data_IF_571010402179
#
_entry.id   IF_571010402179
#
_cell.length_a   1.000
_cell.length_b   1.000
_cell.length_c   1.000
_cell.angle_alpha   90.00
_cell.angle_beta   90.00
_cell.angle_gamma   90.00
#
_symmetry.space_group_name_H-M   'P 1'
#
loop_
_entity.id
_entity.type
_entity.pdbx_description
1 polymer ?
#
# COMPACT_ATOMS: atom_id res chain seq x y z
N UNK A 1 11.40 5.47 -9.74
CA UNK A 1 10.57 5.90 -9.09
C UNK A 1 10.91 6.56 -7.99
N UNK A 2 10.69 7.16 -6.89
CA UNK A 2 11.01 7.75 -5.50
C UNK A 2 9.74 8.59 -4.97
N UNK A 3 9.37 8.64 -3.40
CA UNK A 3 8.41 8.69 -3.25
C UNK A 3 8.25 10.51 -2.72
N UNK A 4 7.16 10.92 -3.07
CA UNK A 4 7.54 12.21 -2.96
C UNK A 4 7.89 13.53 -3.67
N UNK A 5 7.98 12.38 -5.19
CA UNK A 5 8.98 12.93 -6.35
C UNK A 5 7.96 14.69 -6.95
N UNK A 6 7.26 15.04 -6.57
CA UNK A 6 6.95 16.05 -6.25
C UNK A 6 7.10 17.28 -5.80
N UNK A 7 8.13 17.30 -4.91
CA UNK A 7 8.17 17.87 -4.10
C UNK A 7 9.42 18.85 -4.92
N UNK A 8 9.82 20.09 -4.86
CA UNK A 8 10.82 20.90 -5.36
C UNK A 8 11.88 20.21 -4.68
N UNK A 9 13.22 20.37 -5.04
CA UNK A 9 14.66 20.46 -4.34
C UNK A 9 14.22 20.60 -3.06
N UNK A 10 14.03 22.13 -3.04
CA UNK A 10 14.30 22.94 -1.68
C UNK A 10 13.16 22.44 -0.77
N UNK A 11 12.11 22.11 -1.27
CA UNK A 11 11.41 21.74 -0.13
C UNK A 11 11.50 20.11 0.24
N UNK A 12 12.05 19.35 -0.39
CA UNK A 12 12.84 18.36 -0.45
C UNK A 12 13.72 18.40 0.72
N UNK A 13 14.71 19.32 0.37
CA UNK A 13 15.88 19.44 1.75
C UNK A 13 15.31 20.04 2.76
N UNK A 14 14.39 20.63 3.00
CA UNK A 14 13.60 21.32 4.02
C UNK A 14 12.86 20.83 4.79
N UNK A 15 12.04 19.57 4.42
CA UNK A 15 11.19 18.36 5.09
C UNK A 15 12.32 17.03 5.15
N UNK A 16 13.01 16.93 4.78
CA UNK A 16 13.67 15.47 4.67
C UNK A 16 15.35 15.84 5.10
N UNK A 17 15.55 15.04 6.56
CA UNK A 17 16.74 14.51 7.10
C UNK A 17 17.65 13.42 6.22
N UNK A 18 16.71 12.53 5.74
CA UNK A 18 17.18 11.77 4.74
C UNK A 18 15.97 11.73 3.08
N UNK A 19 16.37 11.70 2.49
CA UNK A 19 15.41 11.62 1.29
C UNK A 19 15.14 10.06 1.18
N UNK A 20 13.89 9.59 0.37
CA UNK A 20 13.39 8.37 0.09
C UNK A 20 14.33 8.12 -0.98
N UNK A 21 14.61 6.95 -1.22
CA UNK A 21 15.21 6.24 -2.69
C UNK A 21 14.71 5.93 -3.80
N UNK A 22 15.44 5.53 -4.67
CA UNK A 22 14.31 5.43 -5.95
C UNK A 22 14.41 4.04 -6.10
N UNK A 23 13.20 3.65 -6.15
CA UNK A 23 12.66 2.19 -6.35
C UNK A 23 12.21 1.96 -8.29
N UNK A 24 12.15 0.63 -8.82
CA UNK A 24 11.16 0.36 -9.79
C UNK A 24 10.36 -1.34 -9.71
N UNK A 25 10.32 -1.65 -10.87
CA UNK A 25 9.62 -3.24 -10.46
C UNK A 25 10.78 -4.61 -10.41
N UNK A 26 12.60 -3.47 -10.55
CA UNK A 26 13.55 -4.62 -10.64
C UNK A 26 14.41 -4.48 -9.32
N UNK A 27 13.68 -3.65 -8.36
CA UNK A 27 14.17 -3.51 -6.84
C UNK A 27 13.99 -4.87 -6.07
N UNK A 28 15.10 -4.93 -5.16
CA UNK A 28 14.75 -5.88 -4.09
C UNK A 28 13.34 -7.02 -3.72
N UNK A 29 13.06 -7.73 -3.58
CA UNK A 29 11.55 -7.96 -2.88
C UNK A 29 11.54 -7.61 -1.75
N UNK A 30 12.50 -7.45 -0.63
CA UNK A 30 12.50 -6.93 0.89
C UNK A 30 12.04 -5.32 0.95
N UNK A 31 12.56 -4.93 -0.50
CA UNK A 31 12.27 -3.19 0.10
C UNK A 31 11.27 -3.19 -0.75
N UNK A 32 10.72 -3.83 -2.16
CA UNK A 32 9.27 -3.52 -2.79
C UNK A 32 8.12 -3.88 -2.15
N UNK A 33 8.04 -5.22 -1.50
CA UNK A 33 7.26 -5.37 -0.54
C UNK A 33 6.55 -4.23 0.47
N UNK A 34 7.43 -3.40 0.59
CA UNK A 34 7.11 -2.03 1.70
C UNK A 34 7.33 -0.70 0.73
N UNK A 35 7.03 -0.87 -0.54
CA UNK A 35 7.17 0.15 -1.38
C UNK A 35 5.52 0.32 -2.13
N UNK A 36 5.12 -0.96 -2.03
CA UNK A 36 3.97 -0.84 -2.41
C UNK A 36 2.58 0.13 -1.86
N UNK A 37 2.73 1.08 -1.16
CA UNK A 37 2.27 1.96 -0.22
C UNK A 37 1.07 2.14 -0.32
N UNK A 38 0.47 3.24 -0.95
CA UNK A 38 -1.10 3.74 -1.30
C UNK A 38 -1.38 2.86 -2.58
N UNK A 39 -1.33 1.74 -2.80
CA UNK A 39 -1.95 1.38 -3.82
C UNK A 39 -3.23 1.74 -4.66
N UNK A 40 -3.19 2.12 -6.01
CA UNK A 40 -4.77 2.74 -6.39
C UNK A 40 -5.76 1.62 -7.38
N UNK A 41 -6.49 1.47 -7.01
CA UNK A 41 -6.81 0.32 -8.19
C UNK A 41 -7.99 1.24 -9.02
N UNK A 42 -7.84 0.73 -10.44
CA UNK A 42 -8.57 1.17 -11.62
C UNK A 42 -8.71 -0.10 -12.56
N UNK A 43 -10.49 0.11 -12.44
CA UNK A 43 -11.09 -0.50 -13.37
C UNK A 43 -10.25 -0.95 -15.08
N UNK A 44 -9.90 -1.76 -15.33
CA UNK A 44 -9.26 -1.59 -16.38
C UNK A 44 -9.98 -1.47 -17.79
N UNK A 45 -11.20 -1.35 -17.99
CA UNK A 45 -12.23 -0.70 -18.72
C UNK A 45 -11.77 0.75 -18.85
N UNK A 46 -11.14 1.77 -17.75
CA UNK A 46 -11.12 2.66 -18.07
C UNK A 46 -9.81 3.02 -19.29
N UNK A 47 -10.36 3.99 -19.99
CA UNK A 47 -10.02 4.41 -21.52
C UNK A 47 -8.65 5.16 -21.60
N UNK A 48 -7.63 5.88 -20.19
CA UNK A 48 -6.86 6.58 -20.59
C UNK A 48 -5.90 6.30 -19.91
N UNK A 49 -5.94 4.60 -18.91
CA UNK A 49 -4.73 4.65 -17.62
C UNK A 49 -3.36 4.60 -18.20
N UNK A 50 -3.01 4.40 -19.59
CA UNK A 50 -1.68 5.14 -20.26
C UNK A 50 -1.40 6.33 -20.41
N UNK A 51 -2.03 7.34 -20.60
CA UNK A 51 -1.94 8.59 -20.97
C UNK A 51 -1.76 9.24 -19.42
N UNK A 52 -2.75 8.79 -18.47
CA UNK A 52 -2.98 9.12 -17.14
C UNK A 52 -1.74 8.79 -16.57
N UNK A 53 -0.69 8.07 -16.98
CA UNK A 53 0.56 7.25 -16.14
C UNK A 53 1.82 8.77 -16.94
N UNK A 54 1.87 9.00 -18.02
CA UNK A 54 2.66 9.51 -18.97
C UNK A 54 2.13 11.03 -18.90
N UNK A 55 1.16 11.33 -18.76
CA UNK A 55 0.65 12.94 -18.74
C UNK A 55 1.33 13.16 -16.82
N UNK A 56 1.57 11.88 -15.73
CA UNK A 56 1.54 12.75 -14.70
C UNK A 56 0.72 13.17 -13.56
N UNK A 57 -0.31 12.50 -14.54
CA UNK A 57 -2.00 13.10 -13.65
C UNK A 57 -2.13 13.25 -12.52
N UNK A 58 -1.76 12.42 -11.93
CA UNK A 58 -1.97 11.90 -10.51
C UNK A 58 -0.65 11.74 -9.40
N UNK A 59 -0.21 13.33 -8.84
CA UNK A 59 0.97 13.49 -8.33
C UNK A 59 1.63 12.64 -7.36
N UNK A 60 2.20 12.06 -7.43
CA UNK A 60 2.56 11.30 -6.24
C UNK A 60 2.09 9.45 -6.33
N UNK A 61 1.87 9.22 -7.49
CA UNK A 61 1.16 7.55 -7.37
C UNK A 61 2.29 6.71 -7.80
N UNK A 62 2.46 5.78 -7.08
CA UNK A 62 3.63 4.67 -7.26
C UNK A 62 3.29 3.40 -7.59
N UNK A 63 1.59 3.21 -7.41
CA UNK A 63 0.96 1.80 -7.67
C UNK A 63 0.13 1.98 -8.14
N UNK A 64 -0.43 1.32 -9.08
CA UNK A 64 -1.70 1.07 -9.87
C UNK A 64 -2.03 -0.18 -9.84
N UNK A 65 -3.45 -0.71 -9.40
CA UNK A 65 -3.74 -2.41 -9.64
C UNK A 65 -4.87 -2.66 -10.80
N UNK A 66 -4.67 -2.46 -11.78
CA UNK A 66 -5.81 -2.85 -12.61
C UNK A 66 -6.83 -3.61 -12.63
N UNK A 67 -7.83 -2.82 -12.11
CA UNK A 67 -9.08 -4.43 -12.08
C UNK A 67 -9.54 -4.94 -12.81
N UNK A 68 -9.61 -6.90 -13.15
CA UNK A 68 -10.38 -7.20 -14.02
C UNK A 68 -11.53 -8.08 -13.09
N UNK A 69 -11.73 -8.01 -12.03
CA UNK A 69 -12.57 -8.45 -11.46
C UNK A 69 -13.62 -7.65 -10.70
N UNK A 70 -13.87 -7.81 -9.52
CA UNK A 70 -14.76 -6.57 -8.76
C UNK A 70 -15.75 -5.44 -9.48
N UNK A 71 -14.09 -4.68 -9.87
CA UNK A 71 -14.73 -3.10 -10.63
C UNK A 71 -14.63 -3.53 -12.31
N UNK A 72 -15.36 -5.17 -12.68
CA UNK A 72 -15.57 -4.90 -14.31
C UNK A 72 -17.02 -5.96 -14.11
N UNK A 73 -17.82 -5.20 -14.14
CA UNK A 73 -19.16 -6.54 -15.30
C UNK A 73 -18.67 -7.67 -15.21
N UNK A 74 -19.49 -8.33 -15.05
CA UNK A 74 -19.11 -10.17 -16.07
C UNK A 74 -19.28 -10.56 -17.52
N UNK A 75 -20.29 -9.21 -17.79
CA UNK A 75 -20.18 -9.39 -19.41
C UNK A 75 -19.05 -8.67 -19.64
N UNK A 76 -18.11 -7.95 -19.33
CA UNK A 76 -17.14 -6.69 -19.80
C UNK A 76 -15.70 -7.51 -19.57
N UNK A 77 -15.95 -8.36 -18.77
CA UNK A 77 -14.08 -9.41 -19.28
C UNK A 77 -13.22 -9.38 -20.04
N UNK A 78 -13.95 -10.32 -21.10
CA UNK A 78 -13.26 -9.90 -22.62
C UNK A 78 -12.63 -8.60 -22.96
N UNK A 79 -13.77 -7.78 -22.49
CA UNK A 79 -13.50 -6.10 -23.21
C UNK A 79 -11.83 -5.48 -22.06
N UNK A 80 -12.57 -5.98 -20.81
CA UNK A 80 -11.86 -5.78 -20.01
C UNK A 80 -9.77 -5.80 -19.75
N UNK A 81 -9.92 -7.53 -20.54
CA UNK A 81 -8.48 -8.09 -20.82
C UNK A 81 -8.03 -7.43 -21.90
N UNK A 82 -8.78 -6.97 -23.08
CA UNK A 82 -8.28 -6.29 -24.09
C UNK A 82 -8.04 -5.09 -23.27
N UNK A 83 -8.28 -4.60 -23.21
CA UNK A 83 -8.44 -3.05 -22.10
C UNK A 83 -6.86 -3.08 -21.88
N UNK A 84 -6.30 -3.93 -21.12
CA UNK A 84 -5.48 -4.58 -20.24
C UNK A 84 -4.18 -4.64 -21.40
N UNK A 85 -4.21 -5.48 -22.06
CA UNK A 85 -3.26 -5.43 -23.23
C UNK A 85 -2.79 -3.97 -23.96
N UNK A 86 -3.93 -2.96 -24.48
CA UNK A 86 -4.07 -2.03 -25.40
C UNK A 86 -3.25 -1.31 -24.00
N UNK A 87 -3.37 -0.84 -22.47
CA UNK A 87 -2.71 0.09 -21.98
C UNK A 87 -0.93 -0.42 -21.51
N UNK A 88 -0.72 -1.47 -21.26
CA UNK A 88 0.87 -1.76 -21.02
C UNK A 88 1.29 -1.94 -23.25
N UNK A 89 0.85 -2.06 -24.05
CA UNK A 89 1.52 -1.57 -25.62
C UNK A 89 1.08 -0.32 -25.62
N UNK A 90 0.91 0.76 -24.89
CA UNK A 90 0.75 1.77 -24.92
C UNK A 90 1.71 2.62 -24.20
N UNK A 91 1.90 1.61 -22.97
CA UNK A 91 3.46 2.03 -22.10
C UNK A 91 4.62 1.89 -22.66
N UNK A 92 4.66 0.51 -23.19
CA UNK A 92 5.92 0.09 -23.75
C UNK A 92 6.57 0.74 -25.07
N UNK A 93 5.03 1.40 -25.88
CA UNK A 93 5.14 2.42 -27.07
C UNK A 93 6.21 3.63 -26.16
N UNK A 94 5.76 4.17 -24.89
CA UNK A 94 6.07 5.55 -24.76
C UNK A 94 7.39 5.05 -24.30
N UNK A 95 7.80 4.12 -23.48
CA UNK A 95 8.99 3.84 -22.72
C UNK A 95 10.63 3.78 -24.46
N UNK A 96 9.73 3.28 -25.02
CA UNK A 96 10.38 2.66 -26.05
C UNK A 96 11.37 4.10 -27.32
N UNK A 97 10.07 4.98 -26.99
CA UNK A 97 10.24 6.31 -27.73
C UNK A 97 10.36 7.36 -27.12
N UNK A 98 10.78 7.15 -26.04
CA UNK A 98 11.92 8.10 -24.56
C UNK A 98 10.71 9.04 -23.98
N UNK A 99 8.84 8.85 -23.90
CA UNK A 99 8.53 9.53 -23.52
C UNK A 99 8.45 9.60 -22.19
N UNK A 100 8.13 8.42 -21.54
CA UNK A 100 7.83 7.81 -20.15
C UNK A 100 9.49 6.96 -20.12
N UNK A 101 10.28 7.89 -19.01
CA UNK A 101 11.43 7.26 -18.01
C UNK A 101 11.06 5.84 -17.00
N UNK A 102 11.77 5.11 -17.30
CA UNK A 102 11.75 4.13 -15.97
C UNK A 102 11.07 4.94 -14.97
N UNK A 103 11.99 5.53 -14.53
CA UNK A 103 11.43 6.41 -13.48
C UNK A 103 10.07 6.99 -12.68
N UNK A 104 9.69 7.38 -13.75
CA UNK A 104 7.99 7.71 -14.07
C UNK A 104 7.31 6.53 -13.94
N UNK A 105 7.62 5.52 -13.99
CA UNK A 105 6.77 4.37 -14.61
C UNK A 105 6.61 3.67 -12.99
N UNK A 106 5.17 3.68 -12.86
CA UNK A 106 4.01 3.29 -11.67
C UNK A 106 4.39 1.39 -10.79
N UNK A 107 4.60 1.01 -9.94
CA UNK A 107 4.07 -0.34 -9.65
C UNK A 107 2.80 -0.70 -10.40
N UNK A 108 3.30 -1.49 -11.39
CA UNK A 108 1.78 -2.06 -12.26
C UNK A 108 1.30 -3.41 -11.66
N UNK A 109 0.03 -3.93 -11.30
CA UNK A 109 -0.08 -5.15 -10.77
C UNK A 109 -1.61 -5.37 -11.81
N UNK A 110 -1.80 -6.47 -12.19
CA UNK A 110 -3.14 -7.07 -12.73
C UNK A 110 -4.02 -7.79 -10.99
N UNK A 111 -5.03 -7.22 -11.28
CA UNK A 111 -6.08 -7.79 -10.26
C UNK A 111 -7.39 -8.44 -10.72
N UNK A 112 -6.88 -9.85 -11.29
CA UNK A 112 -6.97 -11.50 -11.95
C UNK A 112 -8.61 -12.01 -11.26
N UNK A 113 -9.41 -12.30 -11.81
CA UNK A 113 -10.49 -13.06 -11.40
C UNK A 113 -10.48 -15.02 -10.26
N UNK A 114 -9.34 -15.57 -11.42
CA UNK A 114 -8.97 -16.45 -10.97
C UNK A 114 -7.88 -17.48 -11.51
N UNK A 115 -7.16 -18.58 -11.05
CA UNK A 115 -6.14 -19.24 -11.41
C UNK A 115 -6.20 -19.24 -13.10
N UNK A 116 -6.91 -19.46 -13.83
CA UNK A 116 -7.66 -19.77 -15.28
C UNK A 116 -7.13 -18.64 -16.24
N UNK A 117 -7.98 -17.61 -15.10
CA UNK A 117 -7.82 -16.09 -15.93
C UNK A 117 -5.92 -16.00 -16.38
N UNK A 118 -5.71 -16.21 -14.93
CA UNK A 118 -4.03 -15.59 -14.98
C UNK A 118 -3.30 -16.35 -16.04
N UNK A 119 -3.50 -17.72 -16.26
CA UNK A 119 -2.64 -18.49 -17.18
C UNK A 119 -3.20 -17.80 -18.36
N UNK A 120 -4.54 -17.32 -18.83
CA UNK A 120 -4.63 -16.86 -20.40
C UNK A 120 -4.55 -15.72 -20.27
N UNK A 121 -4.05 -15.01 -19.17
CA UNK A 121 -3.44 -13.45 -19.38
C UNK A 121 -2.01 -13.38 -19.71
N UNK A 122 -1.07 -14.51 -19.11
CA UNK A 122 0.13 -14.85 -19.18
C UNK A 122 0.40 -15.25 -20.62
N UNK A 123 -0.08 -15.54 -21.33
CA UNK A 123 0.02 -16.39 -22.35
C UNK A 123 -0.79 -15.21 -23.62
N UNK A 124 -1.65 -14.27 -23.50
CA UNK A 124 -1.93 -13.40 -24.23
C UNK A 124 -1.16 -12.00 -24.19
N UNK A 125 -0.44 -11.65 -23.01
CA UNK A 125 0.44 -10.70 -22.50
C UNK A 125 1.30 -10.98 -23.40
N UNK A 126 2.30 -12.48 -23.33
CA UNK A 126 3.54 -12.42 -23.71
C UNK A 126 4.94 -11.63 -23.30
N UNK A 127 5.47 -11.20 -24.32
CA UNK A 127 6.27 -9.71 -23.66
C UNK A 127 5.70 -8.62 -22.57
N UNK A 128 4.65 -7.77 -22.66
CA UNK A 128 3.74 -7.34 -22.05
C UNK A 128 4.16 -7.67 -20.58
N UNK A 129 3.90 -8.73 -20.48
CA UNK A 129 3.86 -9.06 -18.85
C UNK A 129 4.97 -8.89 -17.57
N UNK A 130 6.61 -8.20 -18.73
CA UNK A 130 7.33 -7.72 -17.63
C UNK A 130 7.43 -6.39 -17.59
N UNK A 131 6.33 -5.88 -17.81
CA UNK A 131 5.74 -4.20 -17.18
C UNK A 131 5.34 -4.27 -15.90
N UNK A 132 4.52 -5.73 -15.82
CA UNK A 132 3.53 -6.42 -14.42
C UNK A 132 4.91 -6.07 -13.46
N UNK A 133 4.67 -5.55 -12.12
CA UNK A 133 5.23 -5.56 -11.07
C UNK A 133 4.71 -6.98 -10.28
N UNK A 134 3.43 -7.49 -10.70
CA UNK A 134 2.69 -8.96 -9.98
C UNK A 134 1.70 -8.93 -10.33
N UNK A 135 1.12 -9.63 -9.88
CA UNK A 135 -0.73 -9.95 -9.66
C UNK A 135 -1.45 -9.90 -8.60
N UNK A 136 -2.54 -9.56 -8.20
CA UNK A 136 -3.39 -9.45 -6.81
C UNK A 136 -4.47 -10.63 -7.13
N UNK A 137 -4.37 -11.48 -6.44
CA UNK A 137 -5.17 -12.88 -6.17
C UNK A 137 -6.03 -12.82 -5.56
N UNK A 138 -7.20 -12.29 -5.74
CA UNK A 138 -8.50 -12.47 -5.24
C UNK A 138 -8.97 -13.32 -4.26
N UNK A 139 -9.87 -13.36 -3.89
CA UNK A 139 -10.69 -14.57 -2.73
C UNK A 139 -9.69 -15.87 -2.29
N UNK A 140 -8.38 -15.30 -2.12
CA UNK A 140 -7.30 -16.57 -2.23
C UNK A 140 -7.39 -17.62 -1.13
N UNK A 141 -7.91 -19.03 -1.16
CA UNK A 141 -8.11 -19.99 -0.43
C UNK A 141 -6.91 -21.21 -0.67
N UNK A 142 -7.61 -22.09 0.32
CA UNK A 142 -6.49 -23.14 0.24
C UNK A 142 -6.71 -24.26 -1.00
N UNK A 143 -8.02 -24.13 -1.57
CA UNK A 143 -8.58 -24.79 -2.65
C UNK A 143 -7.62 -24.15 -4.37
N UNK A 144 -7.42 -22.58 -4.03
CA UNK A 144 -6.76 -21.85 -5.31
C UNK A 144 -5.21 -21.79 -5.45
N UNK A 145 -5.37 -21.65 -4.12
CA UNK A 145 -3.53 -20.60 -3.99
C UNK A 145 -2.38 -21.36 -4.35
N UNK A 146 -2.39 -22.54 -4.86
CA UNK A 146 -1.54 -23.29 -5.07
C UNK A 146 -1.46 -23.22 -6.76
N UNK A 147 -2.98 -23.31 -7.18
CA UNK A 147 -2.90 -22.99 -9.10
C UNK A 147 -2.34 -21.62 -8.69
N UNK A 148 -2.84 -20.21 -8.57
CA UNK A 148 -2.28 -19.37 -8.74
C UNK A 148 -0.81 -19.21 -9.07
N UNK A 149 -0.20 -19.61 -7.71
CA UNK A 149 1.75 -19.64 -7.47
C UNK A 149 1.98 -20.84 -8.38
N UNK A 150 1.13 -22.10 -8.80
CA UNK A 150 1.84 -22.43 -10.10
C UNK A 150 2.09 -21.98 -11.45
N UNK A 151 1.11 -20.73 -11.14
CA UNK A 151 1.08 -19.75 -13.14
C UNK A 151 2.14 -19.54 -12.30
N UNK A 152 2.53 -18.37 -11.48
CA UNK A 152 3.74 -17.59 -11.48
C UNK A 152 5.14 -18.08 -11.58
N UNK A 153 5.03 -19.24 -10.60
CA UNK A 153 6.43 -20.18 -10.65
C UNK A 153 6.87 -20.70 -12.19
N UNK A 154 5.38 -21.10 -12.56
CA UNK A 154 5.79 -21.69 -14.31
C UNK A 154 6.39 -20.65 -15.10
N UNK A 155 5.73 -18.90 -15.17
CA UNK A 155 5.61 -17.80 -15.70
C UNK A 155 7.82 -17.07 -15.71
N UNK A 156 8.07 -17.67 -13.86
CA UNK A 156 9.30 -17.16 -13.84
C UNK A 156 10.36 -18.16 -14.24
N UNK A 157 9.96 -18.95 -14.10
CA UNK A 157 11.12 -20.21 -14.41
C UNK A 157 11.43 -20.80 -16.04
N UNK A 158 10.38 -19.48 -16.78
CA UNK A 158 10.22 -19.74 -18.30
C UNK A 158 10.47 -18.71 -19.15
N UNK A 159 10.63 -17.25 -18.39
CA UNK A 159 10.65 -16.12 -18.56
C UNK A 159 12.10 -15.31 -18.86
N UNK A 160 12.38 -14.57 -20.33
CA UNK A 160 14.23 -14.39 -20.27
C UNK A 160 14.64 -14.23 -18.66
N UNK A 161 15.92 -13.84 -18.67
CA UNK A 161 16.63 -13.59 -17.68
C UNK A 161 16.70 -12.16 -17.08
N UNK A 162 16.74 -11.42 -17.75
CA UNK A 162 16.88 -10.01 -17.86
C UNK A 162 15.09 -9.77 -17.83
N UNK A 163 13.98 -10.38 -17.77
CA UNK A 163 12.67 -9.40 -17.18
C UNK A 163 12.67 -9.73 -15.98
N UNK A 164 11.56 -8.58 -15.23
CA UNK A 164 11.57 -8.60 -13.80
C UNK A 164 10.99 -10.03 -12.97
N UNK A 165 10.89 -10.07 -11.92
CA UNK A 165 10.06 -11.19 -11.17
C UNK A 165 8.74 -10.64 -11.14
N UNK A 166 7.91 -11.93 -12.01
CA UNK A 166 6.45 -11.49 -11.67
C UNK A 166 5.78 -12.00 -10.07
N UNK A 167 5.67 -11.13 -9.15
CA UNK A 167 5.16 -11.02 -7.76
C UNK A 167 3.72 -11.26 -7.60
N UNK A 168 2.88 -12.47 -6.80
CA UNK A 168 1.99 -12.69 -6.44
C UNK A 168 1.74 -11.57 -5.14
N UNK A 169 0.46 -11.05 -5.11
CA UNK A 169 -0.39 -10.28 -3.72
C UNK A 169 -1.65 -10.89 -3.34
N UNK A 170 -1.30 -12.10 -2.50
CA UNK A 170 -3.05 -12.92 -1.95
C UNK A 170 -3.67 -11.97 -1.11
N UNK A 171 -5.28 -11.76 -1.45
CA UNK A 171 -6.03 -11.57 -1.08
C UNK A 171 -6.95 -11.77 -0.01
N UNK A 172 -6.82 -11.79 1.38
CA UNK A 172 -7.30 -12.65 2.38
C UNK A 172 -9.00 -12.03 2.63
N UNK A 173 -9.76 -12.47 2.18
CA UNK A 173 -11.03 -11.69 2.24
C UNK A 173 -12.62 -12.92 1.91
N UNK A 174 -12.45 -14.29 2.08
CA UNK A 174 -12.90 -15.33 2.06
C UNK A 174 -14.05 -15.66 3.38
N UNK A 175 -15.22 -16.27 3.42
CA UNK A 175 -16.06 -16.58 4.30
C UNK A 175 -15.22 -17.59 5.17
N UNK A 176 -14.62 -18.81 4.83
CA UNK A 176 -13.71 -19.44 5.84
C UNK A 176 -12.51 -18.68 6.51
N UNK A 177 -12.34 -17.45 6.41
CA UNK A 177 -10.82 -16.69 7.05
C UNK A 177 -12.05 -16.06 8.17
N UNK A 178 -12.92 -15.25 7.79
CA UNK A 178 -13.55 -14.20 8.96
C UNK A 178 -14.64 -15.00 9.49
N UNK A 179 -15.02 -16.20 9.37
CA UNK A 179 -15.99 -17.20 10.00
C UNK A 179 -14.61 -18.00 11.46
N UNK A 180 -15.22 -18.00 12.56
CA UNK A 180 -14.08 -18.23 13.62
C UNK A 180 -14.02 -19.70 13.84
N UNK A 181 -15.42 -20.75 13.37
CA UNK A 181 -15.13 -21.85 12.92
C UNK A 181 -13.90 -22.50 12.13
N UNK A 182 -13.19 -21.94 11.30
CA UNK A 182 -12.60 -22.10 9.99
C UNK A 182 -11.41 -21.52 10.19
N UNK A 183 -11.49 -20.04 10.62
CA UNK A 183 -10.68 -18.98 10.51
C UNK A 183 -9.12 -20.08 10.51
N UNK A 184 -8.97 -20.63 11.88
CA UNK A 184 -7.22 -20.90 12.41
C UNK A 184 -6.91 -21.49 11.28
N UNK A 185 -7.46 -23.14 11.21
CA UNK A 185 -7.31 -24.01 9.62
C UNK A 185 -6.57 -23.29 8.85
N UNK A 186 -7.52 -22.63 8.09
CA UNK A 186 -7.56 -21.71 6.93
C UNK A 186 -6.76 -21.07 6.92
N UNK A 187 -6.15 -20.20 8.15
CA UNK A 187 -4.92 -19.19 8.06
C UNK A 187 -3.79 -20.47 7.57
N UNK A 188 -3.54 -21.14 8.98
CA UNK A 188 -2.61 -22.10 8.75
C UNK A 188 -2.58 -22.64 7.62
N UNK A 189 -3.78 -23.18 6.55
CA UNK A 189 -3.19 -23.47 5.29
C UNK A 189 -2.76 -22.64 4.45
N UNK A 190 -3.15 -21.54 4.25
CA UNK A 190 -2.43 -20.53 3.33
C UNK A 190 -1.44 -19.99 3.65
N UNK A 191 -1.03 -19.97 5.12
CA UNK A 191 0.49 -19.44 5.62
C UNK A 191 1.63 -21.11 4.93
N UNK A 192 0.95 -22.31 4.62
CA UNK A 192 1.95 -23.19 4.60
C UNK A 192 2.11 -23.16 2.41
N UNK A 193 0.82 -22.74 2.08
CA UNK A 193 0.98 -22.29 0.42
C UNK A 193 2.11 -21.37 0.60
N UNK A 194 1.93 -19.81 0.93
CA UNK A 194 2.63 -18.95 1.18
C UNK A 194 3.90 -19.29 1.36
N UNK A 195 4.50 -20.13 2.42
CA UNK A 195 5.72 -20.60 2.89
C UNK A 195 6.86 -21.20 1.52
N UNK A 196 5.89 -21.98 0.85
CA UNK A 196 6.34 -22.70 -0.18
C UNK A 196 6.67 -21.82 -0.99
N UNK A 197 6.04 -20.77 -1.32
CA UNK A 197 6.19 -19.54 -2.02
C UNK A 197 6.64 -18.58 -2.14
N UNK A 198 7.91 -18.31 -0.99
CA UNK A 198 8.09 -17.14 -0.27
C UNK A 198 8.57 -15.96 -1.47
N UNK A 199 9.95 -16.73 -2.20
CA UNK A 199 10.49 -15.66 -3.04
C UNK A 199 9.28 -14.79 -4.11
N UNK A 200 7.99 -15.39 -3.97
CA UNK A 200 7.30 -14.55 -5.28
C UNK A 200 5.81 -14.39 -4.51
N UNK A 201 5.82 -14.15 -3.31
CA UNK A 201 4.88 -13.52 -2.38
C UNK A 201 5.67 -12.16 -2.17
N UNK A 202 4.62 -10.99 -3.02
CA UNK A 202 5.43 -9.11 -2.27
C UNK A 202 4.74 -9.10 -1.17
N UNK A 203 2.92 -9.06 -1.10
CA UNK A 203 2.64 -9.04 0.20
C UNK A 203 1.19 -9.77 0.19
N UNK A 204 0.84 -9.82 1.74
CA UNK A 204 -0.42 -10.03 1.81
C UNK A 204 -1.28 -9.10 1.91
N UNK A 205 -2.63 -9.08 1.24
CA UNK A 205 -3.75 -7.96 1.82
C UNK A 205 -4.73 -8.42 2.38
N UNK A 206 -5.85 -7.50 2.93
CA UNK A 206 -6.57 -7.89 4.02
C UNK A 206 -7.99 -7.16 2.85
N UNK A 207 -8.71 -7.82 2.49
CA UNK A 207 -10.09 -7.77 2.20
C UNK A 207 -11.42 -7.37 2.80
N UNK A 208 -11.38 -6.30 3.62
CA UNK A 208 -12.37 -5.73 4.35
C UNK A 208 -13.89 -5.99 4.31
N UNK A 209 -14.05 -5.68 2.60
CA UNK A 209 -15.12 -5.02 2.30
C UNK A 209 -16.09 -6.70 2.33
N UNK A 210 -15.48 -7.86 1.77
CA UNK A 210 -15.82 -8.84 1.50
C UNK A 210 -16.36 -9.56 2.72
N UNK A 211 -15.73 -9.30 3.66
CA UNK A 211 -15.61 -9.58 5.33
C UNK A 211 -16.51 -9.00 5.71
N UNK A 212 -16.90 -7.66 5.58
CA UNK A 212 -18.28 -7.08 5.97
C UNK A 212 -19.62 -7.03 5.07
N UNK A 213 -19.21 -8.10 4.01
CA UNK A 213 -20.37 -8.20 3.33
C UNK A 213 -21.07 -9.96 3.82
N UNK A 214 -20.68 -10.53 4.29
CA UNK A 214 -21.01 -11.81 4.96
C UNK A 214 -21.27 -11.49 6.22
N UNK A 215 -21.66 -10.24 6.93
CA UNK A 215 -22.46 -9.78 8.01
C UNK A 215 -23.37 -8.95 7.69
N UNK A 216 -23.77 -8.47 6.53
CA UNK A 216 -24.38 -7.62 6.00
C UNK A 216 -23.75 -5.72 6.58
N UNK A 217 -22.69 -6.28 6.93
CA UNK A 217 -21.80 -4.67 7.38
C UNK A 217 -21.80 -3.85 6.68
N UNK A 218 -21.61 -2.06 6.16
CA UNK A 218 -21.45 -1.59 5.35
C UNK A 218 -20.91 -0.21 6.74
N UNK A 219 -19.32 -0.31 6.67
CA UNK A 219 -18.60 1.07 7.83
C UNK A 219 -18.73 2.37 7.56
N UNK A 220 -19.21 2.63 8.79
CA UNK A 220 -19.63 4.49 8.32
C UNK A 220 -18.52 5.30 8.41
N UNK A 221 -18.36 5.92 7.97
CA UNK A 221 -17.24 7.22 7.56
C UNK A 221 -16.88 7.60 8.80
N UNK A 222 -17.35 8.04 10.05
CA UNK A 222 -17.10 7.89 11.64
C UNK A 222 -16.36 7.16 12.16
N UNK A 223 -16.44 5.57 11.42
CA UNK A 223 -15.85 4.37 12.36
C UNK A 223 -14.25 4.15 11.15
N UNK A 224 -13.42 3.29 12.17
CA UNK A 224 -12.15 2.57 11.39
C UNK A 224 -13.04 1.30 11.02
N UNK A 225 -12.12 0.70 10.06
CA UNK A 225 -12.06 -1.01 10.02
C UNK A 225 -12.28 -1.48 11.81
N UNK A 226 -11.26 -1.27 12.21
CA UNK A 226 -10.82 -1.71 13.80
C UNK A 226 -12.20 -1.46 14.56
N UNK A 227 -13.08 -0.76 14.38
CA UNK A 227 -14.12 -0.59 15.27
C UNK A 227 -15.37 -1.52 15.26
N UNK A 228 -14.77 -2.36 13.93
CA UNK A 228 -15.99 -3.09 13.56
C UNK A 228 -15.48 -5.03 14.18
N UNK A 229 -16.35 -5.06 15.15
CA UNK A 229 -15.78 -5.89 16.29
C UNK A 229 -14.94 -7.54 15.87
N UNK A 230 -16.17 -7.90 14.53
CA UNK A 230 -15.83 -9.06 13.81
C UNK A 230 -14.76 -9.02 12.89
N UNK A 231 -14.55 -7.97 12.09
CA UNK A 231 -13.34 -7.66 11.34
C UNK A 231 -12.10 -7.18 12.26
N UNK A 232 -12.18 -6.28 13.09
CA UNK A 232 -11.26 -6.04 14.21
C UNK A 232 -10.15 -7.76 14.08
N UNK A 233 -11.09 -8.52 14.89
CA UNK A 233 -11.21 -9.81 15.40
C UNK A 233 -10.21 -11.05 14.58
N UNK A 234 -10.67 -10.60 13.17
CA UNK A 234 -10.07 -11.32 12.49
C UNK A 234 -9.11 -10.82 11.80
N UNK A 235 -8.46 -9.22 11.54
CA UNK A 235 -7.32 -8.84 11.04
C UNK A 235 -6.52 -9.05 12.83
N UNK A 236 -6.72 -9.12 13.69
CA UNK A 236 -6.36 -9.42 14.52
C UNK A 236 -5.18 -10.97 14.63
N UNK A 237 -6.25 -11.87 14.22
CA UNK A 237 -5.05 -13.09 13.54
C UNK A 237 -4.46 -13.05 12.42
N UNK A 238 -4.98 -12.68 11.48
CA UNK A 238 -3.70 -12.47 10.31
C UNK A 238 -2.87 -12.01 10.58
N UNK A 239 -2.53 -10.47 11.36
CA UNK A 239 -1.26 -9.78 12.62
C UNK A 239 -1.08 -11.17 12.80
N UNK A 240 -1.53 -11.61 13.74
CA UNK A 240 -0.40 -12.11 14.40
C UNK A 240 0.42 -13.37 13.60
N UNK A 241 -0.50 -14.06 12.75
CA UNK A 241 -0.06 -15.40 12.26
C UNK A 241 1.22 -14.91 10.67
N UNK A 242 0.51 -13.98 10.20
CA UNK A 242 1.83 -12.95 8.87
C UNK A 242 2.34 -12.46 9.23
N UNK A 243 2.84 -11.38 10.45
CA UNK A 243 3.71 -10.78 10.95
C UNK A 243 4.54 -10.83 11.73
N UNK A 244 4.35 -12.47 12.11
CA UNK A 244 5.75 -13.33 12.96
C UNK A 244 7.09 -12.58 12.36
N UNK A 245 8.21 -12.30 13.56
CA UNK A 245 9.43 -11.49 12.82
C UNK A 245 10.49 -12.54 12.60
N UNK A 246 10.12 -13.99 12.46
CA UNK A 246 10.46 -15.22 12.37
C UNK A 246 10.48 -15.35 11.21
N UNK A 247 9.81 -15.33 10.52
CA UNK A 247 9.63 -15.51 9.11
C UNK A 247 7.72 -14.34 8.40
N UNK A 248 8.55 -13.43 8.38
CA UNK A 248 7.56 -11.86 8.08
C UNK A 248 6.82 -11.89 6.45
N UNK A 249 5.49 -11.72 6.77
CA UNK A 249 5.09 -11.09 5.09
C UNK A 249 4.92 -9.43 5.42
N UNK A 250 5.32 -8.88 4.54
CA UNK A 250 4.38 -7.37 4.62
C UNK A 250 2.87 -7.92 4.19
N UNK A 251 2.08 -7.03 5.45
CA UNK A 251 0.60 -6.98 5.02
C UNK A 251 0.77 -5.88 4.89
N UNK A 252 -0.40 -5.53 4.03
CA UNK A 252 -0.85 -4.68 3.76
C UNK A 252 -2.75 -4.12 3.68
N UNK A 253 -3.12 -3.09 4.26
CA UNK A 253 -4.34 -2.92 5.00
C UNK A 253 -5.46 -2.84 3.89
N UNK A 254 -6.60 -2.57 4.59
CA UNK A 254 -7.75 -2.74 3.53
C UNK A 254 -8.00 -1.46 3.15
N UNK A 255 -9.25 -1.82 2.37
CA UNK A 255 -9.58 -0.58 1.45
C UNK A 255 -10.33 0.87 2.59
N UNK A 256 -10.19 2.00 2.26
CA UNK A 256 -10.96 2.99 2.70
C UNK A 256 -12.09 3.59 1.48
N UNK A 257 -13.78 3.11 1.64
CA UNK A 257 -14.35 3.22 1.37
C UNK A 257 -15.13 4.56 0.80
N UNK A 258 -14.33 5.69 1.03
CA UNK A 258 -15.12 6.42 0.94
C UNK A 258 -14.46 7.82 0.43
N UNK A 259 -14.44 8.73 -0.16
CA UNK A 259 -13.98 9.90 -1.18
C UNK A 259 -14.06 11.27 -1.19
N UNK A 260 -15.80 11.40 -0.78
CA UNK A 260 -16.53 12.37 -1.04
C UNK A 260 -16.88 13.45 0.33
N UNK A 261 -17.27 14.50 0.16
CA UNK A 261 -17.43 15.56 1.73
C UNK A 261 -18.82 14.86 1.95
N UNK A 262 -18.90 14.87 3.35
CA UNK A 262 -19.70 14.58 4.12
C UNK A 262 -19.55 15.46 5.31
N UNK A 263 -21.28 16.04 5.83
CA UNK A 263 -21.10 16.61 7.03
C UNK A 263 -20.96 15.61 8.18
N UNK A 264 -20.08 16.20 9.57
CA UNK A 264 -19.89 15.28 10.24
C UNK A 264 -20.57 15.37 11.30
N UNK A 265 -21.03 14.30 12.11
CA UNK A 265 -21.37 14.26 13.14
C UNK A 265 -20.90 14.03 14.61
N UNK A 266 -20.04 13.57 14.97
CA UNK A 266 -19.10 13.24 15.86
C UNK A 266 -17.81 14.02 15.64
N UNK A 267 -17.32 14.37 16.89
CA UNK A 267 -16.45 15.64 17.35
C UNK A 267 -14.49 14.78 16.68
N UNK A 268 -13.74 15.63 16.25
CA UNK A 268 -12.52 15.17 15.34
C UNK A 268 -11.72 14.92 15.96
N UNK A 269 -10.66 13.65 15.74
CA UNK A 269 -9.49 13.25 16.31
C UNK A 269 -8.43 13.47 15.74
N UNK A 270 -7.97 14.11 14.63
CA UNK A 270 -6.77 14.73 14.07
C UNK A 270 -6.37 15.44 15.34
N UNK A 271 -4.89 15.56 15.71
CA UNK A 271 -3.98 15.95 16.53
C UNK A 271 -3.96 17.50 16.33
N UNK A 272 -4.24 18.38 16.94
CA UNK A 272 -3.91 19.60 16.52
C UNK A 272 -2.45 20.12 16.94
N UNK A 273 -1.96 19.92 17.42
CA UNK A 273 -0.65 20.22 17.55
C UNK A 273 0.26 20.08 16.18
N UNK A 274 0.29 18.91 15.36
CA UNK A 274 1.34 18.52 13.89
C UNK A 274 1.12 19.93 12.90
N UNK A 275 -0.19 20.48 12.80
CA UNK A 275 -0.83 21.51 12.56
C UNK A 275 -0.38 22.99 12.74
N UNK A 276 -0.50 22.91 13.62
CA UNK A 276 -0.52 24.16 13.98
C UNK A 276 1.47 24.44 14.35
N UNK A 277 1.78 23.54 14.41
CA UNK A 277 3.42 23.49 14.84
C UNK A 277 4.28 23.87 13.61
N UNK A 278 3.56 22.87 12.05
CA UNK A 278 4.27 22.77 10.73
C UNK A 278 3.36 24.11 9.89
N UNK A 279 2.37 24.63 10.44
CA UNK A 279 2.06 25.89 9.52
C UNK A 279 1.23 26.98 10.35
N UNK A 280 1.44 26.84 11.15
CA UNK A 280 1.01 27.72 12.00
C UNK A 280 -0.72 28.27 11.60
N UNK A 281 -1.76 29.42 11.92
CA UNK A 281 -2.97 29.46 11.90
C UNK A 281 -3.14 28.64 10.74
N UNK A 282 -2.70 28.84 9.12
CA UNK A 282 -3.11 28.01 7.83
C UNK A 282 -3.22 26.57 8.45
N UNK A 283 -2.47 26.02 8.84
CA UNK A 283 -2.21 24.30 9.82
C UNK A 283 -3.61 24.07 10.26
N UNK A 284 -4.40 25.19 11.00
CA UNK A 284 -5.65 24.62 11.61
C UNK A 284 -6.55 24.74 10.92
N UNK A 285 -6.75 25.77 9.74
CA UNK A 285 -7.66 25.87 8.72
C UNK A 285 -7.77 24.34 7.54
N UNK A 286 -6.48 24.01 7.21
CA UNK A 286 -6.15 22.91 7.11
C UNK A 286 -6.77 21.67 7.38
N UNK A 287 -6.37 21.67 8.80
CA UNK A 287 -7.25 20.60 9.93
C UNK A 287 -8.66 20.81 10.14
N UNK A 288 -9.27 21.96 9.75
CA UNK A 288 -10.47 21.99 9.80
C UNK A 288 -11.18 21.32 8.51
N UNK A 289 -10.40 21.38 7.18
CA UNK A 289 -10.92 21.01 6.25
C UNK A 289 -10.59 19.37 6.23
N UNK A 290 -9.50 18.60 6.43
CA UNK A 290 -9.32 17.19 6.59
C UNK A 290 -10.30 16.25 7.44
N UNK A 291 -11.03 17.41 8.48
CA UNK A 291 -11.62 17.02 9.94
C UNK A 291 -13.38 17.20 8.97
N UNK A 292 -13.58 18.12 8.44
CA UNK A 292 -14.82 17.70 7.61
C UNK A 292 -15.26 16.99 6.43
N UNK A 293 -14.21 16.29 6.22
CA UNK A 293 -13.80 15.08 4.59
C UNK A 293 -13.99 13.93 5.61
N UNK A 294 -14.24 12.84 4.77
CA UNK A 294 -13.98 11.72 5.33
C UNK A 294 -12.27 11.31 5.44
N UNK A 295 -11.41 12.03 4.83
CA UNK A 295 -10.14 11.98 4.82
C UNK A 295 -9.64 11.93 6.55
N UNK A 296 -10.32 12.51 7.05
CA UNK A 296 -9.95 12.17 8.81
C UNK A 296 -9.97 10.63 9.44
N UNK A 297 -11.39 9.71 9.01
CA UNK A 297 -11.47 8.82 8.88
C UNK A 297 -9.82 7.54 8.19
N UNK A 298 -10.00 8.01 7.19
CA UNK A 298 -8.77 7.32 6.27
C UNK A 298 -7.29 7.24 6.97
N UNK A 299 -7.42 8.57 7.59
CA UNK A 299 -5.72 8.74 8.45
C UNK A 299 -5.92 8.45 9.57
N UNK A 300 -6.74 8.29 10.09
CA UNK A 300 -7.17 7.50 11.54
C UNK A 300 -6.77 6.05 11.08
N UNK A 301 -7.41 5.45 10.40
CA UNK A 301 -7.28 4.18 10.08
C UNK A 301 -5.86 3.80 9.51
N UNK A 302 -4.94 4.59 8.77
CA UNK A 302 -4.00 4.30 8.59
C UNK A 302 -2.82 4.46 9.42
N UNK A 303 -3.26 5.18 10.38
CA UNK A 303 -2.25 5.45 11.58
C UNK A 303 -2.81 3.89 12.45
N UNK A 304 -3.72 3.49 12.19
CA UNK A 304 -4.04 1.92 13.16
C UNK A 304 -3.16 1.02 12.38
N UNK A 305 -3.22 1.12 10.93
CA UNK A 305 -2.29 0.04 10.23
C UNK A 305 -1.22 0.29 10.92
N UNK A 306 -0.25 1.27 10.86
CA UNK A 306 0.94 1.41 10.91
C UNK A 306 1.40 0.76 12.35
N UNK A 307 0.25 1.44 13.45
CA UNK A 307 0.47 0.89 14.73
C UNK A 307 0.33 -0.48 14.95
N UNK A 308 -0.24 -0.88 14.12
CA UNK A 308 -0.64 -2.76 14.16
C UNK A 308 0.74 -3.49 13.20
N UNK A 309 1.50 -2.74 12.49
CA UNK A 309 2.40 -3.44 11.37
C UNK A 309 2.25 -3.69 10.04
N UNK A 310 0.85 -2.80 9.93
CA UNK A 310 0.33 -2.51 8.43
C UNK A 310 1.29 -1.84 7.86
N UNK A 311 1.25 -1.84 6.54
CA UNK A 311 2.61 -1.04 5.34
C UNK A 311 1.56 -1.02 4.56
N UNK A 312 1.34 0.35 4.11
CA UNK A 312 0.75 0.63 2.96
C UNK A 312 -0.89 -0.09 2.75
N UNK A 313 -2.03 0.22 2.12
CA UNK A 313 -3.42 0.32 2.20
C UNK A 313 -3.57 0.48 0.36
N UNK A 314 -4.87 -0.56 0.27
CA UNK A 314 -5.52 -0.46 -1.02
C UNK A 314 -6.39 0.97 -0.90
N UNK A 315 -6.15 1.60 -2.15
CA UNK A 315 -7.07 3.19 -2.37
C UNK A 315 -7.64 3.02 -3.32
N UNK A 316 -8.80 3.95 -3.55
CA UNK A 316 -9.93 4.01 -4.98
C UNK A 316 -9.66 5.09 -4.86
N UNK A 317 -9.22 6.05 -4.86
CA UNK A 317 -9.35 7.45 -5.15
C UNK A 317 -7.91 8.01 -5.35
N UNK A 318 -7.81 9.49 -6.32
CA UNK A 318 -6.36 10.18 -6.18
C UNK A 318 -6.03 10.60 -5.04
N UNK A 319 -7.17 11.45 -4.26
CA UNK A 319 -7.04 11.90 -3.42
C UNK A 319 -6.27 11.50 -1.95
N UNK A 320 -6.42 10.27 -1.62
CA UNK A 320 -6.31 9.24 -0.50
C UNK A 320 -4.55 9.21 -1.20
N UNK A 321 -3.80 9.18 -1.67
CA UNK A 321 -2.33 9.03 -2.62
C UNK A 321 -1.27 9.92 -1.61
N UNK A 322 -1.64 11.30 -1.64
CA UNK A 322 -0.48 12.10 -0.32
C UNK A 322 -0.64 11.87 1.04
N UNK A 323 -2.43 11.69 1.39
CA UNK A 323 -2.28 11.08 2.61
C UNK A 323 -2.08 10.05 3.41
N UNK A 324 -1.81 9.19 2.65
CA UNK A 324 -1.76 7.34 2.90
C UNK A 324 -0.22 7.76 2.95
N UNK A 325 0.45 8.16 2.14
CA UNK A 325 1.70 7.77 1.63
C UNK A 325 2.82 8.53 3.08
N UNK A 326 2.09 10.20 3.02
CA UNK A 326 2.57 10.94 3.91
C UNK A 326 2.66 10.42 5.28
N UNK A 327 1.58 9.33 5.73
CA UNK A 327 1.28 9.13 7.22
C UNK A 327 2.64 8.02 7.30
N UNK A 328 2.96 7.58 6.35
CA UNK A 328 4.13 6.39 6.85
C UNK A 328 5.69 6.84 6.26
N UNK A 329 6.03 7.99 6.34
CA UNK A 329 7.10 8.64 6.45
C UNK A 329 7.63 8.77 7.79
N UNK A 330 9.11 8.37 8.28
CA UNK A 330 9.56 8.35 9.37
C UNK A 330 10.24 9.72 10.09
N UNK A 331 9.61 9.54 11.46
CA UNK A 331 10.05 11.15 12.08
C UNK A 331 11.44 10.81 11.99
N UNK A 332 12.63 12.04 12.59
CA UNK A 332 13.78 11.70 12.81
C UNK A 332 14.11 11.29 14.36
N UNK A 333 13.08 11.48 15.50
CA UNK A 333 13.22 10.62 16.35
C UNK A 333 13.16 8.71 16.24
N UNK A 334 12.07 8.48 15.44
CA UNK A 334 11.71 7.23 14.98
C UNK A 334 13.11 6.48 14.87
N UNK A 335 13.74 7.24 13.87
CA UNK A 335 14.61 6.72 12.75
C UNK A 335 16.00 7.20 13.78
N UNK A 336 16.54 7.61 14.55
CA UNK A 336 17.25 8.16 15.54
C UNK A 336 17.12 6.58 16.44
N UNK A 337 15.89 6.74 17.17
CA UNK A 337 16.12 5.07 18.32
C UNK A 337 16.31 3.97 17.51
N UNK A 338 15.76 3.66 15.90
CA UNK A 338 16.32 2.37 15.53
C UNK A 338 17.93 2.52 14.90
N UNK A 339 18.10 3.85 14.79
CA UNK A 339 19.73 3.65 13.65
C UNK A 339 20.36 3.45 15.07
N UNK A 340 20.51 3.71 16.85
CA UNK A 340 21.44 3.47 17.84
C UNK A 340 20.84 2.22 18.45
N UNK A 341 19.57 1.23 18.88
CA UNK A 341 19.14 -0.05 18.67
C UNK A 341 20.12 -0.80 18.03
N UNK A 342 20.07 -0.52 16.32
CA UNK A 342 20.96 -1.29 15.87
C UNK A 342 22.96 -1.41 15.78
N UNK A 343 22.81 0.06 16.12
CA UNK A 343 24.85 -0.04 16.18
C UNK A 343 25.03 -0.40 17.85
N UNK A 344 24.50 -0.27 18.88
CA UNK A 344 24.76 -0.60 20.15
C UNK A 344 24.01 -2.38 20.51
N UNK A 345 24.04 -3.23 19.65
CA UNK A 345 23.53 -4.53 19.37
C UNK A 345 24.59 -5.69 19.61
N UNK A 346 25.68 -4.81 20.69
CA UNK A 346 27.12 -5.46 20.59
C UNK A 346 26.74 -6.30 21.94
N UNK A 347 25.65 -6.39 22.29
CA UNK A 347 25.72 -7.28 23.85
C UNK A 347 26.07 -6.33 25.13
N UNK A 348 27.12 -5.19 24.92
CA UNK A 348 27.35 -4.74 25.86
C UNK A 348 26.00 -3.74 26.33
N UNK A 349 25.09 -3.73 26.25
CA UNK A 349 23.78 -2.76 27.03
C UNK A 349 22.82 -3.75 26.58
N UNK A 350 21.74 -3.78 27.52
CA UNK A 350 20.24 -4.34 27.70
C UNK A 350 19.51 -2.97 27.07
N UNK A 351 19.44 -1.40 27.98
CA UNK A 351 18.26 -0.44 27.85
C UNK A 351 19.63 0.67 27.60
N UNK A 352 18.89 1.58 27.01
CA UNK A 352 19.22 2.71 26.96
C UNK A 352 18.43 3.91 26.99
N UNK A 353 18.45 5.23 27.31
CA UNK A 353 18.13 6.55 26.96
C UNK A 353 17.82 7.02 25.87
N UNK A 354 16.58 6.97 24.68
CA UNK A 354 16.47 7.95 23.98
C UNK A 354 17.38 9.15 23.38
N UNK A 355 17.76 9.86 22.58
CA UNK A 355 18.14 11.11 21.85
C UNK A 355 17.33 12.08 22.62
N UNK A 356 16.03 11.90 22.75
CA UNK A 356 15.15 13.13 22.49
C UNK A 356 14.94 12.91 23.99
N UNK A 357 15.38 12.08 25.01
CA UNK A 357 15.19 12.20 26.31
C UNK A 357 14.05 11.32 27.07
N UNK A 358 13.57 11.17 26.31
CA UNK A 358 11.72 10.87 26.42
C UNK A 358 10.90 9.70 26.45
N UNK A 359 12.17 8.87 25.96
CA UNK A 359 11.41 7.32 26.24
C UNK A 359 12.88 6.56 26.69
N UNK A 360 12.85 4.95 26.73
CA UNK A 360 13.91 4.01 27.47
C UNK A 360 13.91 3.42 26.09
N UNK A 361 14.94 2.78 25.52
CA UNK A 361 15.49 2.17 24.52
C UNK A 361 15.70 0.44 25.25
N UNK A 362 14.96 -0.34 24.41
CA UNK A 362 15.60 -1.62 24.95
C UNK A 362 16.10 -2.25 23.45
N UNK A 363 17.19 -2.89 23.80
CA UNK A 363 18.00 -3.08 22.80
C UNK A 363 17.23 -4.34 21.88
N UNK A 364 16.97 -5.71 23.09
CA UNK A 364 16.87 -6.99 21.91
C UNK A 364 15.49 -7.26 21.61
N UNK A 365 14.39 -6.25 22.96
CA UNK A 365 13.02 -6.30 22.28
C UNK A 365 12.72 -5.60 21.17
N UNK A 366 13.24 -4.12 21.01
CA UNK A 366 12.93 -3.02 20.03
C UNK A 366 14.07 -3.70 18.54
N UNK A 367 15.02 -4.30 18.36
CA UNK A 367 15.36 -4.50 17.29
C UNK A 367 14.87 -4.99 16.12
N UNK A 368 13.63 -5.53 15.98
CA UNK A 368 12.35 -6.05 14.97
C UNK A 368 12.00 -4.56 14.82
N UNK A 369 11.82 -3.56 15.55
CA UNK A 369 11.10 -2.69 15.51
C UNK A 369 12.00 -2.12 14.62
N UNK A 370 12.83 -1.55 14.83
CA UNK A 370 14.16 -0.51 14.62
C UNK A 370 14.27 -1.45 13.42
N UNK A 371 14.95 -2.57 12.90
CA UNK A 371 14.68 -2.77 11.43
C UNK A 371 13.65 -2.35 10.56
N UNK A 372 12.57 -2.74 11.01
CA UNK A 372 11.16 -2.35 9.78
C UNK A 372 11.41 -0.69 10.00
N UNK A 373 11.68 0.12 11.07
CA UNK A 373 11.86 1.86 10.54
C UNK A 373 12.69 1.57 9.66
N UNK A 374 13.74 1.62 9.87
CA UNK A 374 15.25 1.45 8.46
C UNK A 374 14.41 1.21 7.29
N UNK A 375 14.34 -0.12 7.11
CA UNK A 375 13.72 -0.15 5.79
C UNK A 375 12.47 1.20 5.48
N UNK A 376 11.33 1.34 6.03
CA UNK A 376 10.43 2.58 5.94
C UNK A 376 11.25 3.92 5.66
N UNK A 377 12.36 4.24 5.75
CA UNK A 377 12.97 5.10 5.85
C UNK A 377 13.65 5.37 4.81
N UNK A 378 13.56 3.90 4.22
CA UNK A 378 14.76 4.19 2.82
C UNK A 378 13.43 4.43 1.73
N UNK A 379 12.65 4.30 2.03
CA UNK A 379 11.29 4.25 1.14
C UNK A 379 10.28 5.06 1.42
N UNK A 380 10.09 6.01 2.11
CA UNK A 380 9.34 7.11 2.46
C UNK A 380 10.09 8.31 3.04
N UNK A 381 11.44 8.04 3.22
CA UNK A 381 11.99 8.98 4.43
C UNK A 381 12.38 8.96 5.70
N UNK A 382 12.89 10.27 6.07
CA UNK A 382 13.42 10.92 7.10
C UNK A 382 12.99 11.95 7.37
N UNK A 383 12.07 12.85 7.93
CA UNK A 383 11.54 14.05 8.14
C UNK A 383 12.94 14.74 9.56
N UNK A 384 13.10 15.95 9.00
CA UNK A 384 13.60 16.95 9.88
C UNK A 384 13.08 16.95 11.33
N UNK A 385 13.67 17.09 12.55
CA UNK A 385 13.55 17.39 13.70
C UNK A 385 11.99 17.82 13.82
N UNK A 386 11.71 18.91 13.45
CA UNK A 386 10.84 19.79 13.89
C UNK A 386 9.79 19.66 12.42
N UNK A 387 9.59 18.95 11.87
CA UNK A 387 9.26 18.47 10.51
C UNK A 387 7.77 17.55 10.92
N UNK A 388 6.46 17.44 10.41
CA UNK A 388 5.88 16.72 10.45
C UNK A 388 5.20 16.33 9.37
N UNK A 389 4.22 14.93 8.97
CA UNK A 389 3.94 14.31 7.68
C UNK A 389 2.89 15.45 7.28
N UNK A 390 1.87 16.76 8.12
CA UNK A 390 1.43 17.68 7.78
C UNK A 390 1.97 18.78 6.16
N UNK A 391 3.74 18.66 6.25
CA UNK A 391 4.21 19.15 5.49
C UNK A 391 3.89 18.62 3.93
N UNK A 392 3.64 17.20 3.84
CA UNK A 392 3.76 16.08 2.85
C UNK A 392 2.39 16.15 2.39
N UNK A 393 1.08 16.82 2.90
CA UNK A 393 -0.46 17.03 2.82
C UNK A 393 -0.32 17.97 1.68
N UNK A 394 -1.51 17.75 0.35
CA UNK A 394 -2.13 18.63 -0.07
C UNK A 394 -1.87 19.60 0.34
N UNK A 395 -1.39 20.82 0.04
CA UNK A 395 -1.88 22.44 0.43
C UNK A 395 -3.08 22.65 -0.43
N UNK A 396 -4.30 22.73 -0.20
CA UNK A 396 -5.16 22.99 -1.39
C UNK A 396 -5.53 24.21 -1.43
N UNK A 397 -4.68 24.63 -2.36
CA UNK A 397 -4.97 26.27 -3.07
C UNK A 397 -5.94 25.83 -4.11
N UNK A 398 -7.37 26.46 -3.60
CA UNK A 398 -8.69 26.36 -4.88
C UNK A 398 -8.79 25.08 -5.53
N UNK A 399 -10.53 24.60 -5.09
CA UNK A 399 -11.26 23.57 -5.66
C UNK A 399 -11.14 23.80 -7.47
N UNK A 400 -10.91 22.98 -8.11
CA UNK A 400 -11.70 22.98 -9.18
C UNK A 400 -12.83 22.35 -8.91
N UNK A 401 -14.02 22.62 -9.64
CA UNK A 401 -15.16 21.81 -9.50
C UNK A 401 -14.96 20.36 -10.57
N UNK A 402 -14.93 19.55 -10.31
CA UNK A 402 -15.49 18.41 -10.38
C UNK A 402 -16.76 18.31 -11.07
N UNK A 403 -17.47 18.64 -12.33
CA UNK A 403 -18.89 18.29 -13.10
C UNK A 403 -18.56 16.98 -13.44
N UNK A 404 -19.71 16.09 -12.73
CA UNK A 404 -19.50 14.62 -13.20
C UNK A 404 -20.52 14.63 -14.22
N UNK A 405 -19.51 14.42 -15.71
CA UNK A 405 -20.19 14.38 -16.72
C UNK A 405 -21.22 12.69 -16.38
N UNK A 406 -22.48 13.40 -16.73
CA UNK A 406 -23.14 12.22 -17.16
C UNK A 406 -23.48 11.10 -18.39
#
# INVERSE_FOLDING_TARGET
MKYFNFLSLEEEDTLFFSSPVSFNHRTSKDLLAYAVGAALYMPATRTHIADDIMNGKHEGLTTIIIDLEDAVGDDQVEFAEQCLVQHLTQLMTYMETGMLSQDQMPLLFARVRSPQQLERLIDTLGELVSMLTGVALPKFCVGNGRAYFDQIRKYNQRKPDHYPVLYGMPILETASIIYRETRWETLLGLRNILDENVEYVLNVRIGATDFSSLFGLRRSPELTIYDIATIRDCISDIINLFGRMDKPYVISGPVWEYFSQRERVFKPQLRQTPFEETLGKSGLHLRMKYITNTMDGLMREVMMDKENGIVGKTIIHPSHIKPVQAMYVVTHEEYSDAQDIIARNDGSLGVFKSNYYNKMNEIKPHLSWANRILIRSQIYGVLHEQQHFVGLLPKHEQQHNYVPNS
#
